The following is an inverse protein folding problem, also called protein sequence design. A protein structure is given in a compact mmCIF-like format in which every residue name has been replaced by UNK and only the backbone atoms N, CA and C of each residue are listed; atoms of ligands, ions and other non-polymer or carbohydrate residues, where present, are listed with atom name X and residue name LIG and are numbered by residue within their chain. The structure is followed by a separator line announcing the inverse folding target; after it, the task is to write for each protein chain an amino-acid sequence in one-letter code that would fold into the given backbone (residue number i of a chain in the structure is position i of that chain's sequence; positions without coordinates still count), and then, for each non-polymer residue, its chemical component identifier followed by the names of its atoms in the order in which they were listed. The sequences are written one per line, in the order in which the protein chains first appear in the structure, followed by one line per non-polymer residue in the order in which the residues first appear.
data_IF_444976299631
#
_entry.id   IF_444976299631
#
_cell.length_a   1.000
_cell.length_b   1.000
_cell.length_c   1.000
_cell.angle_alpha   90.00
_cell.angle_beta   90.00
_cell.angle_gamma   90.00
#
_symmetry.space_group_name_H-M   'P 1'
#
loop_
_entity.id
_entity.type
_entity.pdbx_description
1 polymer ?
#
# COMPACT_ATOMS: atom_id res chain seq x y z
N UNK A 1 10.99 9.48 -1.03
CA UNK A 1 10.35 10.75 -0.41
C UNK A 1 9.20 10.57 0.73
N UNK A 2 8.91 11.74 1.40
CA UNK A 2 8.19 11.94 2.52
C UNK A 2 7.28 12.96 1.55
N UNK A 3 6.05 12.55 1.49
CA UNK A 3 4.58 13.35 0.65
C UNK A 3 3.71 14.50 1.46
N UNK A 4 3.48 13.77 2.67
CA UNK A 4 2.73 13.87 3.64
C UNK A 4 1.19 12.92 3.82
N UNK A 5 0.59 13.07 4.20
CA UNK A 5 -0.41 11.69 4.49
C UNK A 5 -1.65 11.73 3.06
N UNK A 6 -1.68 10.27 3.18
CA UNK A 6 -2.69 9.68 2.39
C UNK A 6 -3.47 8.61 2.66
N UNK A 7 -4.66 8.60 1.69
CA UNK A 7 -5.70 7.61 1.78
C UNK A 7 -5.67 6.36 1.68
N UNK A 8 -5.37 5.44 2.43
CA UNK A 8 -5.67 4.11 2.22
C UNK A 8 -6.50 3.11 1.78
N UNK A 9 -6.89 2.02 1.07
CA UNK A 9 -7.53 1.11 1.33
C UNK A 9 -7.39 -0.40 1.06
N UNK A 10 -7.66 -0.98 2.19
CA UNK A 10 -7.18 -2.72 2.12
C UNK A 10 -7.99 -3.04 1.16
N UNK A 11 -7.64 -4.00 0.32
CA UNK A 11 -8.23 -5.02 -0.71
C UNK A 11 -8.43 -6.02 0.27
N UNK A 12 -8.26 -6.53 1.29
CA UNK A 12 -8.60 -8.00 1.61
C UNK A 12 -9.67 -7.66 2.89
N UNK A 13 -10.13 -6.32 3.46
CA UNK A 13 -10.95 -6.46 4.49
C UNK A 13 -11.77 -4.89 3.97
N UNK A 14 -11.45 -4.54 3.38
CA UNK A 14 -12.28 -3.08 2.38
C UNK A 14 -12.33 -1.57 3.38
N UNK A 15 -11.11 -1.97 4.71
CA UNK A 15 -10.78 -0.99 5.79
C UNK A 15 -10.30 0.24 5.10
N UNK A 16 -10.88 1.26 5.36
CA UNK A 16 -10.26 2.70 4.82
C UNK A 16 -9.43 3.85 6.00
N UNK A 17 -7.97 4.18 5.89
CA UNK A 17 -7.64 4.59 6.41
C UNK A 17 -6.63 5.87 6.38
N UNK A 18 -5.76 6.43 7.11
CA UNK A 18 -5.29 7.73 6.89
C UNK A 18 -4.00 7.11 7.61
N UNK A 19 -2.55 6.93 6.15
CA UNK A 19 -1.62 6.71 6.68
C UNK A 19 -0.42 7.77 5.96
N UNK A 20 1.13 7.49 6.70
CA UNK A 20 1.79 8.82 6.14
C UNK A 20 2.30 8.06 4.32
N UNK A 21 2.73 8.87 3.45
CA UNK A 21 2.71 8.81 2.03
C UNK A 21 3.76 9.11 2.05
N UNK A 22 4.88 7.82 1.73
CA UNK A 22 6.18 7.55 1.53
C UNK A 22 6.04 7.17 -0.39
N UNK A 23 7.09 7.55 -1.02
CA UNK A 23 7.27 7.06 -2.24
C UNK A 23 7.71 5.51 -2.21
N UNK A 24 7.43 4.81 -2.91
CA UNK A 24 7.95 3.42 -3.26
C UNK A 24 9.38 3.21 -4.21
N UNK A 25 10.71 3.18 -3.71
CA UNK A 25 11.27 2.76 -4.87
C UNK A 25 11.53 4.29 -5.55
N UNK A 26 11.61 5.52 -5.27
CA UNK A 26 11.24 6.18 -6.11
C UNK A 26 10.33 6.61 -7.57
N UNK A 27 9.43 5.74 -7.22
CA UNK A 27 8.11 5.86 -8.11
C UNK A 27 7.65 7.10 -7.69
N UNK A 28 6.30 6.82 -8.64
CA UNK A 28 5.21 8.21 -8.20
C UNK A 28 3.94 7.28 -7.41
N UNK A 29 3.97 6.14 -6.89
CA UNK A 29 3.30 4.82 -6.22
C UNK A 29 3.73 5.19 -4.60
N UNK A 30 2.89 5.06 -3.83
CA UNK A 30 3.09 5.06 -2.21
C UNK A 30 3.41 3.23 -1.89
N UNK A 31 4.70 3.79 -0.10
CA UNK A 31 4.29 2.35 -0.04
C UNK A 31 3.56 2.02 0.59
N UNK A 32 2.82 0.89 0.72
CA UNK A 32 1.87 -0.20 0.89
C UNK A 32 1.94 -0.02 2.43
N UNK A 33 0.83 0.23 3.65
CA UNK A 33 0.83 0.19 4.87
C UNK A 33 -0.18 -0.95 5.37
N UNK A 34 0.39 -1.75 6.64
CA UNK A 34 0.00 -2.70 6.91
C UNK A 34 -1.55 -2.24 7.60
N UNK A 35 -2.73 -2.83 7.07
CA UNK A 35 -3.86 -2.65 7.52
C UNK A 35 -3.62 -3.12 9.16
N UNK A 36 -4.43 -2.39 10.15
CA UNK A 36 -4.64 -2.35 11.29
C UNK A 36 -5.44 -3.28 11.70
N UNK A 37 -6.73 -3.50 10.92
CA UNK A 37 -7.77 -4.57 11.26
C UNK A 37 -7.70 -5.91 10.97
N UNK A 38 -6.93 -6.35 9.60
CA UNK A 38 -6.26 -7.36 9.22
C UNK A 38 -5.06 -8.17 9.08
N UNK A 39 -4.14 -7.15 9.39
CA UNK A 39 -2.32 -7.78 9.21
C UNK A 39 -2.40 -7.10 7.62
N UNK A 40 -3.02 -7.22 6.78
CA UNK A 40 -2.10 -7.67 5.40
C UNK A 40 -1.96 -6.21 4.99
N UNK A 41 -0.64 -6.28 4.21
CA UNK A 41 -0.17 -5.33 3.75
C UNK A 41 -1.02 -4.95 2.38
N UNK A 42 -1.36 -6.15 1.62
CA UNK A 42 -2.40 -5.27 0.48
C UNK A 42 -2.99 -4.52 0.89
N UNK A 43 -2.73 -2.78 0.57
CA UNK A 43 -3.47 -1.63 0.88
C UNK A 43 -2.90 -0.97 -0.47
N UNK A 44 -3.49 -0.41 -1.02
CA UNK A 44 -3.25 0.97 -1.93
C UNK A 44 -3.93 2.34 -1.81
N UNK A 45 -2.85 3.21 -2.48
CA UNK A 45 -4.00 4.56 -2.12
C UNK A 45 -5.59 4.44 -2.70
N UNK A 46 -6.19 5.44 -2.32
CA UNK A 46 -7.73 5.60 -2.93
C UNK A 46 -7.58 5.79 -4.47
N UNK A 47 -6.84 7.24 -4.27
CA UNK A 47 -6.93 7.73 -5.98
C UNK A 47 -5.98 6.71 -6.46
N UNK A 48 -4.80 5.63 -6.32
CA UNK A 48 -4.54 4.97 -7.33
C UNK A 48 -4.77 3.47 -8.13
N UNK A 49 -6.78 3.68 -7.61
CA UNK A 49 -7.69 2.00 -7.79
C UNK A 49 -7.41 1.73 -8.69
N UNK A 50 -7.24 2.03 -9.86
CA UNK A 50 -6.80 2.08 -11.46
C UNK A 50 -5.40 1.27 -11.81
N UNK A 51 -4.47 1.50 -11.06
CA UNK A 51 -3.32 1.13 -10.90
C UNK A 51 -2.92 -0.32 -9.71
N UNK A 52 -4.31 -0.87 -9.48
CA UNK A 52 -4.47 -2.02 -8.62
C UNK A 52 -3.45 -3.31 -9.44
N UNK A 53 -3.14 -3.48 -10.41
CA UNK A 53 -2.04 -4.29 -11.42
C UNK A 53 -1.00 -3.76 -10.58
N UNK A 54 -0.31 -2.83 -11.07
CA UNK A 54 1.29 -2.52 -10.15
C UNK A 54 1.18 -2.60 -8.75
N UNK A 55 0.31 -2.45 -8.30
CA UNK A 55 0.13 -2.57 -6.42
C UNK A 55 0.34 -4.23 -6.09
N UNK A 56 -0.23 -5.06 -7.06
CA UNK A 56 -0.18 -6.48 -6.57
C UNK A 56 1.10 -6.72 -6.83
N UNK A 57 2.03 -6.35 -7.99
CA UNK A 57 3.04 -6.77 -7.83
C UNK A 57 4.37 -6.35 -6.75
N UNK A 58 4.04 -5.27 -5.89
CA UNK A 58 4.49 -4.42 -4.90
C UNK A 58 4.43 -5.35 -3.76
N UNK A 59 2.72 -5.59 -3.20
CA UNK A 59 2.65 -6.40 -2.19
C UNK A 59 3.63 -7.89 -2.41
N UNK A 60 3.40 -8.67 -3.46
CA UNK A 60 4.11 -10.10 -4.03
C UNK A 60 5.44 -9.80 -3.43
N UNK A 61 6.04 -8.76 -3.73
CA UNK A 61 7.75 -8.52 -3.65
C UNK A 61 7.72 -7.84 -1.95
N UNK A 62 6.91 -7.63 -0.92
CA UNK A 62 6.85 -7.01 0.28
C UNK A 62 6.84 -8.34 0.92
N UNK A 63 5.80 -9.28 0.60
CA UNK A 63 5.65 -10.49 1.44
C UNK A 63 6.43 -11.47 0.69
N UNK A 64 6.94 -11.80 -0.27
CA UNK A 64 8.25 -12.64 -0.16
C UNK A 64 9.61 -12.03 0.92
N UNK A 65 10.06 -10.70 0.21
CA UNK A 65 10.90 -10.31 1.53
C UNK A 65 10.68 -10.53 2.94
N UNK A 66 9.16 -10.09 3.68
CA UNK A 66 8.88 -10.32 4.91
C UNK A 66 9.34 -12.01 5.54
N UNK A 67 9.03 -12.96 4.45
CA UNK A 67 9.28 -14.30 4.73
C UNK A 67 11.01 -15.00 4.27
N UNK A 68 11.62 -14.20 4.07
CA UNK A 68 13.27 -14.45 4.38
C UNK A 68 13.77 -13.39 5.72
#
# INVERSE_FOLDING_TARGET
MYRGKNIFRCTQCGKIFVAPDFEYAATTYSVPHPCKRCGSIRTLPIYHILSTWFYKEIWEDMEKRKNE
#
